data_IF_393671912961
#
_entry.id   IF_393671912961
#
_cell.length_a   1.000
_cell.length_b   1.000
_cell.length_c   1.000
_cell.angle_alpha   90.00
_cell.angle_beta   90.00
_cell.angle_gamma   90.00
#
_symmetry.space_group_name_H-M   'P 1'
#
loop_
_entity.id
_entity.type
_entity.pdbx_description
1 polymer ?
#
# COMPACT_ATOMS: atom_id res chain seq x y z
N UNK A 1 -49.62 18.25 13.95
CA UNK A 1 -48.80 16.68 13.51
C UNK A 1 -48.42 17.05 12.29
N UNK A 2 -47.48 17.15 12.09
CA UNK A 2 -47.15 17.57 10.58
C UNK A 2 -45.42 16.66 10.26
N UNK A 3 -45.49 15.92 9.72
CA UNK A 3 -44.27 15.20 9.28
C UNK A 3 -43.12 15.77 9.03
N UNK A 4 -42.17 14.87 9.50
CA UNK A 4 -40.79 15.31 9.69
C UNK A 4 -40.18 15.15 7.92
N UNK A 5 -39.57 16.35 7.59
CA UNK A 5 -38.83 16.01 6.59
C UNK A 5 -37.45 15.14 6.58
N UNK A 6 -37.43 13.80 6.31
CA UNK A 6 -35.92 13.20 6.38
C UNK A 6 -35.39 13.33 4.72
N UNK A 7 -34.74 14.83 4.93
CA UNK A 7 -33.79 14.78 4.10
C UNK A 7 -32.24 13.31 3.85
N UNK A 8 -32.66 12.91 2.56
CA UNK A 8 -32.10 11.62 2.28
C UNK A 8 -30.49 11.64 1.37
N UNK A 9 -29.68 13.14 1.02
CA UNK A 9 -28.70 13.20 0.67
C UNK A 9 -27.73 13.23 1.08
N UNK A 10 -27.27 11.84 1.24
CA UNK A 10 -26.06 11.36 1.52
C UNK A 10 -24.57 11.77 0.91
N UNK A 11 -23.99 12.75 1.39
CA UNK A 11 -22.85 13.14 0.46
C UNK A 11 -22.19 12.08 -0.32
N UNK A 12 -22.09 12.09 -0.94
CA UNK A 12 -21.20 10.97 -1.94
C UNK A 12 -20.01 11.07 -1.26
N UNK A 13 -19.16 9.77 -1.07
CA UNK A 13 -18.03 10.22 -0.48
C UNK A 13 -16.81 10.33 -1.48
N UNK A 14 -16.51 11.67 -2.05
CA UNK A 14 -15.69 11.99 -2.55
C UNK A 14 -14.49 10.95 -2.82
N UNK A 15 -13.75 9.85 -3.66
CA UNK A 15 -13.04 9.32 -3.49
C UNK A 15 -11.76 9.92 -4.15
N UNK A 16 -10.93 10.90 -2.67
CA UNK A 16 -9.82 11.17 -3.08
C UNK A 16 -9.05 10.10 -3.77
N UNK A 17 -8.29 10.73 -5.29
CA UNK A 17 -7.90 9.66 -5.92
C UNK A 17 -6.10 9.94 -4.99
N UNK A 18 -5.99 9.33 -4.18
CA UNK A 18 -4.56 9.87 -3.76
C UNK A 18 -3.57 9.19 -4.74
N UNK A 19 -2.92 10.23 -5.27
CA UNK A 19 -1.65 9.75 -5.96
C UNK A 19 -0.93 8.88 -5.66
N UNK A 20 -0.55 7.65 -5.75
CA UNK A 20 0.16 7.20 -4.76
C UNK A 20 1.30 6.41 -5.90
N UNK A 21 2.87 6.79 -5.41
CA UNK A 21 3.87 6.51 -5.87
C UNK A 21 4.31 5.04 -5.84
N UNK A 22 4.60 4.43 -6.63
CA UNK A 22 5.30 3.25 -6.74
C UNK A 22 7.00 3.24 -6.38
N UNK A 23 7.02 2.34 -5.51
CA UNK A 23 8.87 3.15 -5.39
C UNK A 23 9.45 1.15 -5.77
N UNK A 24 10.40 1.09 -6.46
CA UNK A 24 10.38 -0.25 -6.73
C UNK A 24 11.25 -1.24 -5.44
N UNK A 25 11.28 -2.13 -4.74
CA UNK A 25 11.76 -2.59 -3.75
C UNK A 25 12.37 -4.15 -4.18
N UNK A 26 13.20 -4.53 -3.72
CA UNK A 26 13.50 -5.68 -3.11
C UNK A 26 13.14 -6.13 -1.92
N UNK A 27 12.35 -7.42 -1.53
CA UNK A 27 12.07 -8.23 -0.09
C UNK A 27 12.55 -9.51 -0.31
N UNK A 28 13.40 -9.62 0.89
CA UNK A 28 14.12 -10.63 1.32
C UNK A 28 12.87 -11.21 2.52
N UNK A 29 12.17 -12.19 2.62
CA UNK A 29 11.44 -12.91 3.58
C UNK A 29 12.10 -13.81 4.32
N UNK A 30 11.13 -14.42 5.38
CA UNK A 30 11.90 -15.37 6.16
C UNK A 30 12.24 -16.48 6.18
N UNK A 31 11.63 -17.12 5.42
CA UNK A 31 12.29 -17.89 4.32
C UNK A 31 13.48 -18.65 3.32
N UNK A 32 14.28 -17.05 3.83
CA UNK A 32 15.02 -16.48 2.40
C UNK A 32 14.46 -16.89 1.00
N UNK A 33 13.04 -16.22 0.81
CA UNK A 33 12.51 -15.94 -0.67
C UNK A 33 13.40 -14.80 -1.22
N UNK A 34 13.03 -14.40 -2.19
CA UNK A 34 13.56 -13.12 -2.89
C UNK A 34 12.68 -12.53 -3.47
N UNK A 35 12.34 -11.51 -3.33
CA UNK A 35 10.95 -10.89 -4.11
C UNK A 35 11.67 -9.83 -4.90
N UNK A 36 11.20 -9.53 -5.96
CA UNK A 36 11.49 -8.04 -6.82
C UNK A 36 10.16 -7.35 -7.39
N UNK A 37 10.03 -6.23 -7.26
CA UNK A 37 8.95 -5.44 -7.34
C UNK A 37 8.99 -4.01 -6.86
N UNK A 38 7.23 -3.74 -6.91
CA UNK A 38 7.28 -2.34 -6.05
C UNK A 38 6.03 -2.51 -5.22
N UNK A 39 6.11 -1.51 -4.13
CA UNK A 39 4.95 -1.16 -3.50
C UNK A 39 4.06 0.37 -3.56
N UNK A 40 3.11 0.46 -3.41
CA UNK A 40 2.36 1.53 -3.13
C UNK A 40 2.17 2.69 -2.20
N UNK A 41 3.59 3.92 -1.70
CA UNK A 41 3.69 4.36 -1.07
C UNK A 41 2.38 5.77 -1.07
N UNK A 42 1.52 6.12 -0.03
CA UNK A 42 1.20 7.58 -0.37
C UNK A 42 1.77 8.67 -0.52
N UNK A 43 2.02 9.78 -0.77
CA UNK A 43 2.88 11.39 -1.24
C UNK A 43 3.33 11.57 0.07
N UNK A 44 4.72 11.66 -0.07
CA UNK A 44 5.65 11.81 0.88
C UNK A 44 5.70 10.38 2.35
N UNK A 45 5.12 9.43 2.02
CA UNK A 45 5.46 8.29 3.09
C UNK A 45 6.79 7.18 2.41
N UNK A 46 7.44 6.96 3.07
CA UNK A 46 9.00 6.44 3.01
C UNK A 46 8.01 5.01 3.40
N UNK A 47 9.31 3.92 2.57
CA UNK A 47 8.82 2.34 2.86
C UNK A 47 8.97 2.06 4.44
N UNK A 48 9.79 2.73 5.55
CA UNK A 48 9.80 2.62 6.40
C UNK A 48 8.45 3.02 7.76
N UNK A 49 7.89 3.87 6.62
CA UNK A 49 6.55 4.13 7.27
C UNK A 49 5.44 2.93 6.70
N UNK A 50 5.79 2.87 5.58
CA UNK A 50 4.67 1.29 5.17
C UNK A 50 4.83 0.18 5.97
N UNK A 51 5.82 0.03 6.03
CA UNK A 51 6.84 -1.39 7.11
C UNK A 51 6.29 -1.11 8.82
N UNK A 52 6.52 -0.14 9.06
CA UNK A 52 6.38 0.42 10.53
C UNK A 52 4.66 0.57 10.82
N UNK A 53 3.72 0.58 9.84
CA UNK A 53 2.39 0.73 10.29
C UNK A 53 1.60 -0.52 10.44
N UNK A 54 0.32 0.02 11.30
CA UNK A 54 -0.59 -1.02 12.07
C UNK A 54 -1.10 -2.02 11.19
N UNK A 55 -1.16 -2.30 9.89
CA UNK A 55 -1.30 -2.95 9.04
C UNK A 55 -0.60 -4.02 9.10
N UNK A 56 -1.04 -5.37 8.76
CA UNK A 56 -0.49 -6.42 8.84
C UNK A 56 0.09 -6.66 7.50
N UNK A 57 -0.70 -6.40 6.64
CA UNK A 57 -0.18 -6.83 5.00
C UNK A 57 -0.26 -5.58 4.36
N UNK A 58 1.01 -5.84 3.60
CA UNK A 58 1.85 -4.67 2.64
C UNK A 58 1.34 -4.94 0.97
N UNK A 59 0.72 -4.44 0.49
CA UNK A 59 0.39 -4.54 -1.29
C UNK A 59 1.56 -4.51 -1.78
N UNK A 60 2.39 -5.74 -2.43
CA UNK A 60 3.27 -5.95 -3.30
C UNK A 60 3.14 -5.97 -4.88
N UNK A 61 3.36 -5.32 -5.80
CA UNK A 61 3.45 -5.52 -7.06
C UNK A 61 4.89 -6.53 -7.61
N UNK A 62 4.39 -7.53 -7.96
CA UNK A 62 5.56 -8.47 -8.67
C UNK A 62 5.69 -7.61 -9.61
N UNK A 63 6.99 -8.10 -10.74
CA UNK A 63 7.31 -7.22 -12.33
C UNK A 63 6.64 -8.47 -13.09
N UNK A 64 6.00 -9.37 -12.58
CA UNK A 64 4.73 -9.98 -13.74
C UNK A 64 3.62 -9.51 -13.42
N UNK A 65 3.01 -8.58 -12.79
CA UNK A 65 1.74 -7.82 -12.56
C UNK A 65 0.94 -7.99 -12.01
N UNK A 66 1.35 -9.20 -11.04
CA UNK A 66 0.77 -9.84 -10.09
C UNK A 66 0.27 -8.58 -9.14
N UNK A 67 -0.62 -8.70 -8.02
CA UNK A 67 -0.69 -8.32 -7.18
C UNK A 67 -0.66 -9.13 -5.51
N UNK A 68 0.24 -9.26 -4.85
CA UNK A 68 0.63 -9.75 -3.60
C UNK A 68 -0.09 -9.17 -2.22
N UNK A 69 -0.66 -10.06 -1.38
CA UNK A 69 -0.47 -9.32 -0.12
C UNK A 69 0.41 -9.67 1.22
N UNK A 70 1.68 -9.34 1.65
CA UNK A 70 2.65 -9.51 1.80
C UNK A 70 2.45 -9.62 3.35
N UNK A 71 2.57 -10.28 4.13
CA UNK A 71 2.62 -10.61 5.55
C UNK A 71 4.27 -9.63 5.85
N UNK A 72 3.81 -8.82 6.91
CA UNK A 72 5.18 -8.01 7.05
C UNK A 72 5.84 -8.82 8.29
N UNK A 73 5.16 -9.76 8.99
CA UNK A 73 5.94 -10.66 10.25
C UNK A 73 6.28 -11.43 9.05
N UNK A 74 6.34 -11.81 7.66
CA UNK A 74 7.01 -12.68 7.39
C UNK A 74 8.31 -11.78 6.50
N UNK A 75 8.54 -10.97 6.71
CA UNK A 75 9.63 -10.10 5.87
C UNK A 75 10.92 -10.08 6.59
N UNK A 76 11.86 -10.50 6.19
CA UNK A 76 13.71 -10.34 7.57
C UNK A 76 14.23 -8.88 6.69
N UNK A 77 14.22 -8.48 4.92
CA UNK A 77 14.86 -7.26 4.80
C UNK A 77 14.02 -6.76 3.76
N UNK A 78 13.54 -5.30 3.59
CA UNK A 78 13.07 -4.55 2.87
C UNK A 78 14.38 -3.46 1.91
N UNK A 79 14.74 -3.98 0.71
CA UNK A 79 15.17 -2.60 0.49
C UNK A 79 15.01 -2.09 -0.79
N UNK A 80 15.03 -0.40 -0.80
CA UNK A 80 14.31 0.33 -1.89
C UNK A 80 15.48 0.35 -3.40
N UNK A 81 14.67 0.23 -4.14
CA UNK A 81 15.82 0.22 -5.38
C UNK A 81 15.74 1.73 -6.10
N UNK A 82 16.38 2.73 -5.63
CA UNK A 82 16.58 3.80 -6.26
C UNK A 82 17.40 3.52 -7.85
N UNK A 83 16.65 3.86 -8.70
CA UNK A 83 16.61 3.63 -10.29
C UNK A 83 17.60 5.00 -10.09
N UNK A 84 18.86 5.21 -11.00
CA UNK A 84 19.46 6.19 -11.49
C UNK A 84 18.58 6.56 -12.53
N UNK A 85 18.31 7.88 -12.44
CA UNK A 85 18.07 8.24 -13.69
C UNK A 85 18.91 8.65 -14.56
#
# INVERSE_FOLDING_TARGET
>A
MTVTDFDPTQEARQRKSISKAAMDVELVLADGSQLSGHVFLGRGERVSDLLNDDKLFLPFRVENGELLLIAKSSIALCKPLDRPN
#
